data_IF_936371204501
#
_entry.id   IF_936371204501
#
_cell.length_a   1.000
_cell.length_b   1.000
_cell.length_c   1.000
_cell.angle_alpha   90.00
_cell.angle_beta   90.00
_cell.angle_gamma   90.00
#
_symmetry.space_group_name_H-M   'P 1'
#
loop_
_entity.id
_entity.type
_entity.pdbx_description
1 polymer ?
#
# COMPACT_ATOMS: atom_id res chain seq x y z
N UNK A 1 -13.70 2.24 -3.46
CA UNK A 1 -12.10 1.91 -3.58
C UNK A 1 -11.76 3.68 -3.36
N UNK A 2 -11.36 3.81 -1.77
CA UNK A 2 -11.08 4.81 -1.60
C UNK A 2 -9.21 5.32 -2.10
N UNK A 3 -8.63 4.06 -2.52
CA UNK A 3 -7.20 4.00 -2.82
C UNK A 3 -7.16 4.78 -3.88
N UNK A 4 -7.83 4.33 -4.94
CA UNK A 4 -7.53 4.70 -6.53
C UNK A 4 -8.12 5.75 -6.53
N UNK A 5 -8.89 6.43 -5.93
CA UNK A 5 -9.48 7.75 -5.86
C UNK A 5 -8.48 8.77 -5.70
N UNK A 6 -7.94 8.41 -3.85
CA UNK A 6 -7.08 9.29 -3.29
C UNK A 6 -5.73 9.00 -4.19
N UNK A 7 -4.92 7.91 -4.46
CA UNK A 7 -3.68 8.00 -6.05
C UNK A 7 -4.58 9.19 -6.91
N UNK A 8 -5.42 8.81 -7.85
CA UNK A 8 -5.81 10.12 -8.67
C UNK A 8 -5.52 11.43 -8.44
N UNK A 9 -6.30 11.68 -7.31
CA UNK A 9 -6.05 12.87 -6.69
C UNK A 9 -4.32 13.03 -5.95
N UNK A 10 -3.56 12.66 -6.27
CA UNK A 10 -2.45 12.62 -5.96
C UNK A 10 -2.29 12.97 -4.96
N UNK A 11 -2.74 12.63 -3.63
CA UNK A 11 -2.82 11.74 -1.88
C UNK A 11 -1.82 10.80 -1.76
N UNK A 12 -1.30 11.17 -0.85
CA UNK A 12 -0.34 9.97 -0.35
C UNK A 12 -1.44 8.57 0.84
N UNK A 13 -1.62 7.80 0.60
CA UNK A 13 -2.30 6.51 0.97
C UNK A 13 -1.17 5.70 1.82
N UNK A 14 -1.65 5.48 3.06
CA UNK A 14 -0.99 5.12 4.50
C UNK A 14 -2.22 3.75 3.86
N UNK A 15 -1.43 2.63 4.16
CA UNK A 15 -1.99 1.73 3.79
C UNK A 15 -1.41 0.13 4.70
N UNK A 16 -1.58 -1.30 5.54
CA UNK A 16 -0.91 -2.33 5.88
C UNK A 16 -0.59 -2.89 4.86
N UNK A 17 0.61 -3.67 4.70
CA UNK A 17 0.98 -4.25 3.21
C UNK A 17 1.58 -5.23 3.66
N UNK A 18 1.32 -6.12 2.69
CA UNK A 18 2.09 -8.45 3.13
C UNK A 18 3.09 -7.77 2.54
N UNK A 19 3.70 -6.83 2.18
CA UNK A 19 5.23 -6.86 1.40
C UNK A 19 5.79 -8.19 0.65
N UNK A 20 4.49 -8.44 -0.29
CA UNK A 20 4.61 -9.26 -1.47
C UNK A 20 4.72 -8.55 -2.45
N UNK A 21 5.70 -8.85 -3.58
CA UNK A 21 6.01 -8.71 -4.75
C UNK A 21 4.39 -8.70 -5.64
N UNK A 22 3.96 -9.91 -5.80
CA UNK A 22 2.44 -10.41 -6.27
C UNK A 22 1.29 -8.94 -5.84
N UNK A 23 1.67 -8.42 -4.44
CA UNK A 23 0.54 -7.49 -3.93
C UNK A 23 1.21 -6.05 -4.73
N UNK A 24 2.05 -6.09 -4.75
CA UNK A 24 2.83 -4.44 -5.48
C UNK A 24 1.96 -4.27 -6.93
N UNK A 25 3.05 -5.38 -7.51
CA UNK A 25 2.11 -5.56 -8.95
C UNK A 25 1.10 -5.18 -9.31
N UNK A 26 -0.01 -5.84 -8.30
CA UNK A 26 -1.83 -5.57 -8.31
C UNK A 26 -1.99 -4.50 -7.90
N UNK A 27 -1.07 -3.89 -6.60
CA UNK A 27 -1.82 -2.47 -6.82
C UNK A 27 -1.32 -1.79 -7.75
N UNK A 28 -0.44 -1.51 -8.19
CA UNK A 28 0.18 -0.91 -9.56
C UNK A 28 -0.35 -0.90 -10.30
N UNK A 29 -1.21 -2.31 -11.13
CA UNK A 29 -2.17 -2.73 -12.30
C UNK A 29 -3.55 -1.72 -11.65
N UNK A 30 -3.80 -1.80 -10.46
CA UNK A 30 -5.63 -1.16 -9.90
C UNK A 30 -5.08 0.17 -10.12
N UNK A 31 -4.15 0.76 -9.70
CA UNK A 31 -3.81 2.39 -9.60
C UNK A 31 -2.91 2.54 -10.40
N UNK A 32 -3.10 2.35 -11.62
CA UNK A 32 -2.64 3.41 -12.66
C UNK A 32 -1.04 3.45 -12.71
N UNK A 33 -0.16 2.91 -11.81
CA UNK A 33 0.98 3.56 -11.64
C UNK A 33 1.58 3.78 -10.27
N UNK A 34 0.89 3.57 -9.11
CA UNK A 34 1.24 3.87 -7.90
C UNK A 34 2.10 2.54 -7.27
N UNK A 35 3.00 3.08 -6.79
CA UNK A 35 4.08 2.15 -5.91
C UNK A 35 4.11 2.42 -4.34
N UNK A 36 4.99 1.45 -3.83
CA UNK A 36 5.18 1.62 -2.67
C UNK A 36 6.78 2.73 -2.54
N UNK A 37 6.03 3.62 -1.63
CA UNK A 37 7.14 5.00 -1.14
C UNK A 37 8.15 4.51 -0.22
N UNK A 38 7.43 4.37 1.11
CA UNK A 38 8.37 4.55 2.64
C UNK A 38 7.21 3.29 3.33
N UNK A 39 8.06 2.38 4.06
CA UNK A 39 7.89 1.72 5.12
C UNK A 39 8.32 2.48 6.25
N UNK A 40 7.72 3.15 7.49
CA UNK A 40 8.03 3.60 8.42
C UNK A 40 8.51 2.25 9.34
N UNK A 41 9.78 2.61 9.92
CA UNK A 41 10.22 2.15 10.76
C UNK A 41 10.13 2.46 12.07
N UNK A 42 9.32 3.23 12.58
CA UNK A 42 9.38 3.88 13.66
C UNK A 42 7.88 3.50 13.99
N UNK A 43 7.16 2.67 13.55
CA UNK A 43 5.73 2.06 14.10
C UNK A 43 5.77 0.68 14.06
N UNK A 44 4.79 0.28 14.75
CA UNK A 44 4.99 -0.84 15.48
C UNK A 44 4.45 -2.11 14.25
N UNK A 45 5.01 -2.99 14.16
CA UNK A 45 4.31 -3.91 13.00
C UNK A 45 3.15 -3.98 13.22
N UNK A 46 2.29 -4.05 11.72
CA UNK A 46 1.35 -4.57 11.83
C UNK A 46 0.79 -6.08 11.92
N UNK A 47 1.51 -6.56 13.11
CA UNK A 47 1.16 -7.82 13.65
C UNK A 47 -1.03 -7.86 13.88
N UNK A 48 -1.28 -9.02 13.05
CA UNK A 48 -2.48 -9.49 13.20
C UNK A 48 -3.51 -8.72 11.98
N UNK A 49 -3.17 -7.97 11.55
CA UNK A 49 -4.24 -7.31 10.65
C UNK A 49 -3.86 -7.50 9.10
N UNK A 50 -4.85 -7.51 8.44
CA UNK A 50 -4.75 -8.07 7.16
C UNK A 50 -4.25 -6.75 6.20
N UNK A 51 -3.87 -7.06 4.85
CA UNK A 51 -3.02 -6.35 4.07
C UNK A 51 -4.67 -5.61 3.18
N UNK A 52 -4.55 -4.42 3.02
CA UNK A 52 -5.49 -3.77 2.27
C UNK A 52 -5.65 -4.15 0.57
N UNK A 53 -5.28 -4.52 0.14
CA UNK A 53 -5.34 -5.11 -1.50
C UNK A 53 -5.34 -6.49 -1.19
N UNK A 54 -4.74 -7.20 -0.73
CA UNK A 54 -4.60 -8.69 -1.20
C UNK A 54 -5.28 -9.75 0.07
N UNK A 55 -5.67 -9.07 1.10
CA UNK A 55 -6.37 -9.67 2.63
C UNK A 55 -5.15 -10.57 3.32
N UNK A 56 -3.87 -10.99 3.06
CA UNK A 56 -3.23 -11.84 3.94
C UNK A 56 -2.67 -10.87 4.96
N UNK A 57 -2.03 -11.57 5.56
CA UNK A 57 -1.60 -11.06 6.95
C UNK A 57 -0.20 -9.43 6.40
N UNK A 58 -0.56 -8.37 7.18
CA UNK A 58 0.02 -7.12 6.95
C UNK A 58 1.23 -7.67 7.95
N UNK A 59 2.41 -6.96 7.47
CA UNK A 59 3.84 -7.50 8.09
C UNK A 59 4.42 -5.83 8.44
N UNK A 60 3.52 -4.57 7.90
CA UNK A 60 4.09 -3.90 8.05
C UNK A 60 2.96 -2.62 7.43
N UNK A 61 3.08 -1.41 7.85
CA UNK A 61 2.54 -0.09 7.27
C UNK A 61 3.61 0.16 6.59
N UNK A 62 3.01 0.83 4.86
CA UNK A 62 3.44 1.18 3.83
C UNK A 62 3.04 2.66 3.64
N UNK A 63 3.15 3.01 2.88
CA UNK A 63 2.88 4.42 2.25
C UNK A 63 2.86 4.12 0.75
N UNK A 64 1.52 4.50 -0.08
CA UNK A 64 1.65 4.29 -1.16
C UNK A 64 1.02 6.08 -1.98
N UNK A 65 1.61 6.38 -3.39
CA UNK A 65 1.53 7.27 -3.82
C UNK A 65 1.95 6.95 -5.45
N UNK A 66 0.99 7.47 -6.44
CA UNK A 66 1.90 7.81 -7.93
C UNK A 66 2.37 8.47 -8.03
N UNK A 67 4.04 7.83 -8.42
CA UNK A 67 5.39 9.38 -8.61
C UNK A 67 5.48 9.05 -10.09
N UNK A 68 5.31 10.48 -10.39
CA UNK A 68 5.66 11.25 -11.82
C UNK A 68 5.39 9.92 -13.19
#
# INVERSE_FOLDING_TARGET
KEFERAIKEKKLVKGMWCETMNCEEDIKTKSEGAKSLVIPLDEPESKGKKCFNCGKEASVFCYFAKSY
#
